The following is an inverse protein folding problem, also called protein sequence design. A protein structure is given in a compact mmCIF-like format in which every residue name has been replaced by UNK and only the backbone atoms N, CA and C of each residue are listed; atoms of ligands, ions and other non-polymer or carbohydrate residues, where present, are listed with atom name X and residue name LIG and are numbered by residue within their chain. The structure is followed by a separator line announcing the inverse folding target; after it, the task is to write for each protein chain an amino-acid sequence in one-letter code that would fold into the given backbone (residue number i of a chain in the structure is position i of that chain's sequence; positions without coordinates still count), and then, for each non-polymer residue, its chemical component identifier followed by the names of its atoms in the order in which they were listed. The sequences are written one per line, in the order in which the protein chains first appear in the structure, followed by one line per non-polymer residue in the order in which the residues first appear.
data_IF_066054625393
#
_entry.id   IF_066054625393
#
_cell.length_a   1.000
_cell.length_b   1.000
_cell.length_c   1.000
_cell.angle_alpha   90.00
_cell.angle_beta   90.00
_cell.angle_gamma   90.00
#
_symmetry.space_group_name_H-M   'P 1'
#
loop_
_entity.id
_entity.type
_entity.pdbx_description
1 polymer ?
#
# COMPACT_ATOMS: atom_id res chain seq x y z
N UNK A 1 7.78 -18.49 6.56
CA UNK A 1 7.21 -17.81 7.56
C UNK A 1 7.30 -16.70 7.21
N UNK A 2 6.14 -15.41 7.22
CA UNK A 2 6.53 -13.88 7.26
C UNK A 2 6.24 -13.70 8.00
N UNK A 3 7.10 -12.80 8.59
CA UNK A 3 6.95 -11.52 9.47
C UNK A 3 6.38 -10.42 9.09
N UNK A 4 5.45 -9.70 9.57
CA UNK A 4 4.71 -8.16 8.73
C UNK A 4 5.12 -7.69 10.22
N UNK A 5 6.14 -6.32 9.90
CA UNK A 5 6.13 -5.48 10.53
C UNK A 5 5.42 -4.08 10.09
N UNK A 6 4.12 -3.71 10.89
CA UNK A 6 2.96 -3.22 11.00
C UNK A 6 2.08 -2.04 11.93
N UNK A 7 1.58 -1.15 11.57
CA UNK A 7 0.83 -0.52 12.55
C UNK A 7 -0.85 -0.63 11.72
N UNK A 8 -1.43 0.06 12.63
CA UNK A 8 -3.07 0.21 11.97
C UNK A 8 -3.14 1.25 11.17
N UNK A 9 -2.76 0.85 10.26
CA UNK A 9 -2.74 2.33 8.74
C UNK A 9 -3.22 1.32 7.24
N UNK A 10 -3.69 2.00 6.50
CA UNK A 10 -4.09 1.85 4.93
C UNK A 10 -3.10 0.83 4.10
N UNK A 11 -1.83 1.65 4.49
CA UNK A 11 -0.89 0.96 4.14
C UNK A 11 -0.28 -0.84 4.34
N UNK A 12 -0.01 -1.09 6.07
CA UNK A 12 -0.24 -1.73 6.48
C UNK A 12 -1.15 -2.73 6.41
N UNK A 13 -2.88 -2.35 6.49
CA UNK A 13 -4.05 -3.18 5.62
C UNK A 13 -3.45 -4.07 4.21
N UNK A 14 -3.08 -3.38 3.69
CA UNK A 14 -2.47 -3.75 2.32
C UNK A 14 -2.15 -5.10 2.18
N UNK A 15 -1.07 -5.26 2.79
CA UNK A 15 -0.28 -6.50 3.23
C UNK A 15 -0.74 -7.43 3.75
N UNK A 16 -1.53 -7.19 4.67
CA UNK A 16 -2.21 -8.11 5.93
C UNK A 16 -4.03 -8.74 4.82
N UNK A 17 -4.36 -8.08 4.15
CA UNK A 17 -5.38 -8.39 3.19
C UNK A 17 -4.47 -9.39 2.00
N UNK A 18 -3.65 -9.24 1.92
CA UNK A 18 -2.91 -10.00 0.47
C UNK A 18 -1.97 -11.28 1.52
N UNK A 19 -1.72 -11.22 2.41
CA UNK A 19 -1.54 -12.20 3.15
C UNK A 19 -2.84 -13.47 3.72
N UNK A 20 -3.68 -12.79 4.05
CA UNK A 20 -4.72 -13.56 4.12
C UNK A 20 -5.39 -14.15 2.67
N UNK A 21 -5.47 -13.20 1.57
CA UNK A 21 -6.10 -13.42 0.35
C UNK A 21 -4.83 -14.85 -0.62
N UNK A 22 -3.87 -15.03 0.09
CA UNK A 22 -3.21 -15.73 -0.64
C UNK A 22 -3.07 -17.15 0.53
N UNK A 23 -3.54 -17.18 1.78
CA UNK A 23 -3.75 -18.53 2.38
C UNK A 23 -2.22 -18.27 3.38
N UNK A 24 -1.64 -17.38 3.46
CA UNK A 24 0.05 -17.63 4.21
C UNK A 24 0.24 -17.38 5.34
N UNK A 25 0.17 -18.17 6.08
CA UNK A 25 1.03 -18.27 7.44
C UNK A 25 1.97 -17.02 7.68
N UNK A 26 1.27 -16.55 8.93
CA UNK A 26 2.73 -14.95 9.00
C UNK A 26 2.08 -14.46 10.32
N UNK A 27 3.18 -14.04 11.00
CA UNK A 27 3.34 -13.14 12.28
C UNK A 27 3.41 -11.70 12.15
N UNK A 28 2.58 -10.91 12.66
CA UNK A 28 2.67 -9.36 12.90
C UNK A 28 3.56 -9.16 13.99
N UNK A 29 3.90 -8.05 13.94
CA UNK A 29 4.98 -7.43 15.05
C UNK A 29 4.92 -6.15 14.51
N UNK A 30 3.78 -5.82 15.58
CA UNK A 30 3.28 -4.25 15.77
C UNK A 30 4.16 -2.70 16.21
N UNK A 31 4.54 -1.51 15.35
CA UNK A 31 5.46 -1.18 15.63
C UNK A 31 4.34 0.38 15.94
N UNK A 32 4.77 0.48 17.16
CA UNK A 32 4.18 1.81 17.33
C UNK A 32 4.67 3.46 16.96
N UNK A 33 4.36 4.09 15.94
CA UNK A 33 4.36 4.90 15.35
C UNK A 33 4.14 6.13 16.50
N UNK A 34 3.04 6.08 16.96
CA UNK A 34 3.30 7.28 18.08
C UNK A 34 4.56 7.36 19.56
N UNK A 35 5.62 6.18 19.12
CA UNK A 35 6.18 5.95 20.17
C UNK A 35 7.84 6.17 19.19
N UNK A 36 7.88 6.72 17.86
CA UNK A 36 8.92 6.64 16.91
C UNK A 36 9.67 5.67 16.61
N UNK A 37 8.76 4.41 17.01
CA UNK A 37 9.59 3.07 17.08
C UNK A 37 10.16 2.79 15.26
N UNK A 38 9.31 3.30 14.56
CA UNK A 38 9.35 3.53 12.98
C UNK A 38 11.39 3.91 12.78
N UNK A 39 11.46 4.66 13.99
CA UNK A 39 12.94 5.29 13.54
C UNK A 39 13.97 4.63 14.61
N UNK A 40 13.87 3.99 15.15
CA UNK A 40 14.63 3.34 15.68
C UNK A 40 15.35 2.86 14.75
N UNK A 41 17.19 2.55 15.11
CA UNK A 41 17.90 1.95 14.27
C UNK A 41 18.09 0.74 14.00
N UNK A 42 17.17 -0.55 14.43
CA UNK A 42 17.07 -1.56 13.97
C UNK A 42 16.04 -1.66 13.22
N UNK A 43 14.99 -1.05 13.11
CA UNK A 43 13.89 -0.48 11.95
C UNK A 43 14.48 0.66 10.47
N UNK A 44 15.33 0.77 10.75
CA UNK A 44 15.74 2.04 9.94
C UNK A 44 16.80 0.93 9.13
N UNK A 45 17.39 -0.05 9.70
CA UNK A 45 18.07 -0.84 8.79
C UNK A 45 16.58 -2.14 8.09
N UNK A 46 15.48 -2.49 8.26
CA UNK A 46 14.63 -2.70 7.62
C UNK A 46 14.25 -1.95 6.54
N UNK A 47 14.04 -1.11 6.97
CA UNK A 47 13.07 0.40 6.17
C UNK A 47 13.62 1.80 6.03
N UNK A 48 14.86 1.97 5.01
CA UNK A 48 15.30 2.93 5.13
C UNK A 48 14.90 4.66 5.42
N UNK A 49 13.61 4.60 5.15
CA UNK A 49 12.88 5.40 5.22
C UNK A 49 11.76 5.94 6.53
N UNK A 50 12.49 4.52 7.15
CA UNK A 50 11.18 5.06 8.34
C UNK A 50 9.72 4.63 8.41
N UNK A 51 9.59 3.76 7.26
CA UNK A 51 7.89 3.46 7.07
C UNK A 51 7.43 2.12 7.25
N UNK A 52 6.04 1.86 7.46
CA UNK A 52 5.57 0.25 7.46
C UNK A 52 4.70 0.61 6.21
N UNK A 53 4.44 -0.36 5.74
CA UNK A 53 4.63 -2.24 6.05
C UNK A 53 6.45 -2.27 5.37
N UNK A 54 6.82 -3.17 6.38
CA UNK A 54 8.23 -4.20 6.05
C UNK A 54 7.39 -5.95 6.21
N UNK A 55 8.23 -6.59 5.47
CA UNK A 55 7.85 -7.74 5.17
C UNK A 55 9.71 -8.76 6.06
N UNK A 56 9.51 -9.01 6.70
CA UNK A 56 10.88 -10.81 6.78
C UNK A 56 10.30 -12.09 6.32
N UNK A 57 10.88 -12.69 5.21
CA UNK A 57 10.59 -13.85 4.63
C UNK A 57 11.65 -14.51 5.08
N UNK A 58 11.41 -15.64 6.48
CA UNK A 58 12.68 -16.22 7.12
C UNK A 58 12.65 -17.26 6.94
N UNK A 59 11.79 -17.84 5.51
CA UNK A 59 12.21 -18.77 4.30
C UNK A 59 13.78 -18.39 3.38
N UNK A 60 13.96 -16.91 3.41
CA UNK A 60 14.67 -17.21 2.24
C UNK A 60 15.38 -16.10 3.00
N UNK A 61 15.58 -15.41 4.36
CA UNK A 61 15.88 -14.10 4.75
C UNK A 61 15.91 -12.81 4.36
N UNK A 62 15.10 -12.82 3.22
CA UNK A 62 14.68 -11.57 2.51
C UNK A 62 13.88 -10.75 3.16
N UNK A 63 14.54 -9.13 3.34
CA UNK A 63 13.55 -8.09 3.67
C UNK A 63 13.23 -7.35 2.93
N UNK A 64 11.29 -6.76 2.74
CA UNK A 64 11.04 -5.95 1.49
C UNK A 64 10.45 -4.42 2.48
N UNK A 65 10.76 -3.80 2.26
CA UNK A 65 9.92 -2.48 2.38
C UNK A 65 9.40 -2.22 1.00
N UNK A 66 8.10 -1.13 1.44
CA UNK A 66 7.28 -0.47 0.15
C UNK A 66 6.33 -1.37 0.05
N UNK A 67 4.97 -0.89 0.61
CA UNK A 67 3.65 -1.97 0.47
C UNK A 67 3.63 -2.46 -1.30
N UNK A 68 3.88 -1.65 -2.03
CA UNK A 68 3.70 -2.00 -3.44
C UNK A 68 4.94 -3.46 -3.69
N UNK A 69 6.00 -3.18 -3.57
CA UNK A 69 6.80 -4.35 -3.29
C UNK A 69 6.95 -5.54 -2.50
N UNK A 70 6.13 -5.47 -1.90
CA UNK A 70 6.01 -6.13 -0.69
C UNK A 70 4.54 -7.16 -1.35
N UNK A 71 4.41 -6.38 -2.14
CA UNK A 71 2.87 -6.92 -2.66
C UNK A 71 3.29 -7.47 -4.81
N UNK A 72 4.08 -6.88 -4.83
CA UNK A 72 4.49 -7.82 -5.83
C UNK A 72 5.43 -9.14 -5.88
N UNK A 73 6.09 -9.21 -4.83
CA UNK A 73 6.78 -9.91 -4.22
C UNK A 73 5.99 -11.39 -3.50
N UNK A 74 4.64 -11.21 -2.63
CA UNK A 74 3.98 -11.91 -2.17
C UNK A 74 3.32 -12.84 -3.56
N UNK A 75 2.96 -11.72 -4.32
CA UNK A 75 1.87 -12.11 -5.89
C UNK A 75 2.66 -13.03 -6.57
N UNK A 76 4.16 -12.74 -6.87
CA UNK A 76 4.81 -13.49 -7.20
C UNK A 76 5.43 -15.38 -6.43
N UNK A 77 5.44 -14.35 -5.27
CA UNK A 77 5.93 -16.21 -4.69
C UNK A 77 4.74 -17.17 -4.56
N UNK A 78 3.65 -16.68 -4.02
CA UNK A 78 2.57 -17.58 -4.16
C UNK A 78 2.00 -18.11 -5.51
N UNK A 79 2.06 -17.18 -6.74
CA UNK A 79 1.22 -17.43 -8.36
C UNK A 79 0.28 -16.58 -8.08
N UNK A 80 -0.08 -16.12 -7.06
CA UNK A 80 -1.43 -15.47 -6.77
C UNK A 80 -1.91 -13.58 -7.16
N UNK A 81 -3.05 -13.57 -7.87
CA UNK A 81 -2.93 -11.55 -8.03
C UNK A 81 -1.91 -11.00 -8.74
N UNK A 82 -0.82 -11.68 -9.66
CA UNK A 82 -0.17 -11.27 -10.38
C UNK A 82 0.61 -11.97 -11.23
N UNK A 83 -0.62 -11.95 -12.42
CA UNK A 83 0.04 -13.03 -13.35
C UNK A 83 0.49 -12.37 -14.10
N UNK A 84 1.59 -12.89 -15.08
CA UNK A 84 2.85 -12.44 -16.09
C UNK A 84 1.65 -11.98 -17.06
N UNK A 85 0.84 -12.78 -17.80
CA UNK A 85 0.09 -12.13 -18.69
C UNK A 85 -0.55 -10.70 -18.88
N UNK A 86 -1.04 -10.44 -17.68
CA UNK A 86 -1.29 -8.69 -17.32
C UNK A 86 -0.48 -8.11 -16.01
N UNK A 87 0.48 -8.74 -16.58
CA UNK A 87 1.49 -7.78 -15.70
C UNK A 87 1.90 -6.36 -15.50
N UNK A 88 1.72 -5.80 -17.04
CA UNK A 88 1.90 -4.60 -17.73
C UNK A 88 0.75 -3.71 -16.64
N UNK A 89 -0.73 -4.11 -17.40
CA UNK A 89 -1.67 -3.40 -16.62
C UNK A 89 -1.96 -3.56 -15.08
N UNK A 90 -1.29 -4.36 -14.48
CA UNK A 90 -1.51 -4.89 -13.12
C UNK A 90 -0.19 -3.90 -12.24
N UNK A 91 1.07 -3.62 -12.95
CA UNK A 91 1.98 -2.73 -12.63
C UNK A 91 1.46 -1.30 -13.11
N UNK A 92 0.94 -0.79 -13.65
CA UNK A 92 0.68 0.76 -13.95
C UNK A 92 -0.46 0.72 -12.93
N UNK A 93 -1.78 0.24 -12.79
CA UNK A 93 -2.25 0.69 -11.67
C UNK A 93 -1.84 0.42 -10.35
N UNK A 94 -1.18 -0.33 -9.93
CA UNK A 94 -0.07 -0.30 -8.82
C UNK A 94 0.91 0.73 -8.47
N UNK A 95 1.79 1.41 -9.56
CA UNK A 95 2.28 2.60 -9.82
C UNK A 95 1.51 3.55 -9.42
N UNK A 96 0.71 3.66 -9.68
CA UNK A 96 -0.76 4.96 -9.68
C UNK A 96 -0.84 4.77 -8.59
N UNK A 97 -1.43 3.69 -7.82
CA UNK A 97 -1.38 3.65 -6.46
C UNK A 97 -0.43 4.12 -5.63
N UNK A 98 1.05 4.21 -5.89
CA UNK A 98 1.90 4.26 -5.49
C UNK A 98 2.40 5.87 -5.18
N UNK A 99 2.15 6.11 -6.68
CA UNK A 99 2.76 7.89 -6.83
C UNK A 99 1.38 8.41 -6.97
N UNK A 100 0.59 7.93 -6.79
CA UNK A 100 -0.58 9.22 -7.12
C UNK A 100 -1.37 8.96 -6.13
N UNK A 101 -2.69 7.66 -6.23
CA UNK A 101 -3.76 7.62 -5.29
C UNK A 101 -3.20 7.89 -4.12
N UNK A 102 -2.29 7.06 -3.20
CA UNK A 102 -2.05 6.71 -2.13
C UNK A 102 -1.13 7.97 -1.75
N UNK A 103 -0.23 8.66 -2.43
CA UNK A 103 0.25 9.73 -1.40
C UNK A 103 -0.61 11.21 -1.69
N UNK A 104 -1.41 11.34 -2.47
CA UNK A 104 -2.83 12.34 -2.91
C UNK A 104 -3.49 12.62 -1.77
N UNK A 105 -4.07 11.48 -1.78
CA UNK A 105 -5.49 11.01 -0.34
C UNK A 105 -4.72 11.44 0.46
N UNK A 106 -3.45 10.39 1.05
CA UNK A 106 -2.66 10.79 2.37
C UNK A 106 -2.47 12.14 2.75
N UNK A 107 -2.05 13.40 1.65
CA UNK A 107 -1.96 14.74 1.90
C UNK A 107 -3.56 15.25 2.19
N UNK A 108 -4.25 14.49 1.62
CA UNK A 108 -5.62 15.41 1.93
C UNK A 108 -6.44 14.90 3.27
N UNK A 109 -5.90 13.49 4.06
CA UNK A 109 -6.23 13.34 5.32
C UNK A 109 -5.32 14.35 6.09
N UNK A 110 -3.94 14.55 6.11
CA UNK A 110 -3.18 14.96 6.34
C UNK A 110 -3.72 16.78 6.74
N UNK A 111 -4.08 17.36 5.76
CA UNK A 111 -4.47 18.79 6.05
C UNK A 111 -5.79 18.95 6.34
N UNK A 112 -6.75 17.53 6.00
CA UNK A 112 -8.49 18.00 6.69
C UNK A 112 -9.01 17.46 7.51
N UNK A 113 -7.79 16.02 8.03
CA UNK A 113 -7.87 15.59 9.24
C UNK A 113 -7.21 15.91 10.25
N UNK A 114 -6.27 15.47 10.20
CA UNK A 114 -5.28 15.70 10.95
C UNK A 114 -4.80 17.22 11.72
N UNK A 115 -4.90 18.28 10.88
CA UNK A 115 -4.36 19.97 10.79
C UNK A 115 -5.63 20.71 10.25
N UNK A 116 -6.82 20.52 10.08
CA UNK A 116 -7.50 21.11 9.59
C UNK A 116 -7.42 22.93 10.48
N UNK A 117 -7.87 23.62 8.90
CA UNK A 117 -7.33 24.93 9.38
C UNK A 117 -6.26 25.35 9.70
N UNK A 118 -5.28 24.47 9.49
CA UNK A 118 -3.85 24.92 9.38
C UNK A 118 -3.05 25.64 8.24
N UNK A 119 -3.89 25.04 7.11
CA UNK A 119 -3.50 25.33 5.52
C UNK A 119 -4.74 25.52 4.62
N UNK A 120 -5.57 26.59 4.61
CA UNK A 120 -6.34 26.60 3.77
C UNK A 120 -6.54 26.34 2.25
N UNK A 121 -4.97 27.23 1.51
CA UNK A 121 -4.80 26.18 -0.19
C UNK A 121 -3.94 24.94 0.23
N UNK A 122 -3.70 24.01 1.11
CA UNK A 122 -3.34 22.92 1.02
C UNK A 122 -4.91 21.60 1.44
N UNK A 123 -5.35 22.40 2.30
CA UNK A 123 -6.67 21.65 2.61
C UNK A 123 -7.82 21.65 0.99
N UNK A 124 -8.11 22.45 0.50
CA UNK A 124 -8.67 22.89 -0.90
C UNK A 124 -7.96 22.10 -2.08
N UNK A 125 -6.63 22.41 -2.18
CA UNK A 125 -5.73 21.87 -3.38
C UNK A 125 -6.03 20.32 -3.06
N UNK A 126 -6.10 19.80 -1.93
CA UNK A 126 -6.07 18.14 -1.87
C UNK A 126 -7.20 17.46 -1.63
N UNK A 127 -8.40 17.88 -1.17
CA UNK A 127 -9.76 18.03 -1.58
C UNK A 127 -10.02 17.70 -3.24
N UNK A 128 -9.55 19.16 -3.76
CA UNK A 128 -9.78 19.15 -5.21
C UNK A 128 -9.09 17.40 -6.18
N UNK A 129 -7.81 17.95 -5.75
CA UNK A 129 -6.94 15.97 -6.49
C UNK A 129 -7.75 15.16 -6.13
N UNK A 130 -8.30 14.77 -4.50
CA UNK A 130 -8.58 13.69 -4.08
C UNK A 130 -10.14 13.45 -4.91
N UNK A 131 -10.87 14.20 -4.93
CA UNK A 131 -12.23 14.25 -5.52
C UNK A 131 -12.20 13.92 -6.98
N UNK A 132 -10.97 14.11 -7.59
CA UNK A 132 -10.49 13.97 -9.01
C UNK A 132 -10.04 12.23 -9.45
N UNK A 133 -9.41 11.93 -8.12
CA UNK A 133 -8.78 10.70 -8.25
C UNK A 133 -9.68 9.73 -8.05
N UNK A 134 -11.09 10.10 -7.42
CA UNK A 134 -11.88 9.12 -6.98
C UNK A 134 -12.85 8.93 -8.40
N UNK A 135 -13.45 10.29 -9.20
CA UNK A 135 -13.52 10.16 -10.53
C UNK A 135 -13.03 9.58 -10.94
N UNK A 136 -11.72 9.36 -11.30
CA UNK A 136 -10.83 8.36 -12.73
C UNK A 136 -11.12 6.77 -12.07
N UNK A 137 -11.14 6.58 -10.68
CA UNK A 137 -10.93 5.40 -10.06
C UNK A 137 -12.63 4.82 -10.38
N UNK A 138 -13.06 5.27 -10.18
CA UNK A 138 -15.39 5.52 -10.80
C UNK A 138 -15.50 5.14 -11.96
N UNK A 139 -14.73 6.28 -12.87
CA UNK A 139 -14.61 6.02 -14.46
C UNK A 139 -14.27 4.87 -14.85
N UNK A 140 -12.98 4.23 -14.14
CA UNK A 140 -12.06 3.32 -14.53
C UNK A 140 -13.55 1.70 -14.31
N UNK A 141 -13.87 1.43 -12.93
CA UNK A 141 -14.72 0.76 -12.84
C UNK A 141 -15.66 0.40 -13.08
N UNK A 142 -16.59 1.71 -13.79
CA UNK A 142 -17.65 1.33 -15.06
C UNK A 142 -17.29 0.76 -16.20
N UNK A 143 -16.11 0.71 -16.34
CA UNK A 143 -15.59 -0.06 -17.83
C UNK A 143 -14.76 -1.26 -17.28
N UNK A 144 -14.53 -1.70 -15.96
CA UNK A 144 -13.83 -3.15 -15.93
C UNK A 144 -14.27 -3.17 -14.69
N UNK A 145 -14.35 -4.34 -14.56
CA UNK A 145 -14.62 -5.25 -12.96
C UNK A 145 -13.68 -5.07 -12.04
N UNK A 146 -12.27 -4.84 -12.30
CA UNK A 146 -11.71 -4.48 -11.87
C UNK A 146 -10.01 -3.60 -12.33
N UNK A 147 -9.27 -2.75 -11.26
CA UNK A 147 -8.80 -1.98 -11.86
C UNK A 147 -7.66 -2.33 -13.30
N UNK A 148 -7.08 -3.52 -12.73
CA UNK A 148 -5.98 -3.63 -13.96
C UNK A 148 -7.08 -4.64 -15.02
N UNK A 149 -8.15 -4.78 -15.03
CA UNK A 149 -8.89 -6.15 -15.80
C UNK A 149 -9.93 -6.63 -15.61
N UNK A 150 -10.33 -7.85 -15.97
CA UNK A 150 -11.51 -8.67 -15.48
C UNK A 150 -11.48 -9.67 -14.54
N UNK A 151 -9.67 -9.73 -13.49
CA UNK A 151 -9.82 -10.37 -12.41
C UNK A 151 -9.14 -9.74 -11.14
N UNK A 152 -9.43 -10.07 -10.13
CA UNK A 152 -8.96 -9.47 -9.07
C UNK A 152 -7.33 -9.50 -8.94
N UNK A 153 -6.86 -7.86 -8.12
CA UNK A 153 -5.34 -8.33 -8.74
C UNK A 153 -4.87 -7.54 -7.63
N UNK A 154 -3.56 -7.95 -7.40
CA UNK A 154 -2.29 -6.70 -6.49
C UNK A 154 -2.67 -5.10 -6.57
N UNK A 155 -3.53 -4.88 -7.50
CA UNK A 155 -3.27 -3.43 -7.76
C UNK A 155 -4.64 -2.72 -7.23
N UNK A 156 -5.69 -3.99 -6.86
CA UNK A 156 -6.84 -3.84 -6.34
C UNK A 156 -6.71 -3.69 -4.86
N UNK A 157 -5.71 -4.70 -4.19
CA UNK A 157 -5.48 -5.48 -2.58
C UNK A 157 -4.89 -3.83 -2.58
N UNK A 158 -3.84 -2.77 -3.22
CA UNK A 158 -2.96 -1.73 -3.14
C UNK A 158 -4.24 -0.78 -2.94
N UNK A 159 -5.14 -0.70 -3.80
CA UNK A 159 -6.54 0.81 -3.36
C UNK A 159 -7.47 0.64 -2.72
#
# INVERSE_FOLDING_TARGET
MIELFSANTPNGWKISIMLEEIGCEYKVTKVDLGKDEQFKPEFIKLSPFGKIPVIIDHGNNESIFESGAILMYLGHKSGKFYDEKDRLNINQWLMAQMGTVGPMIGQHHQFHHYNPGKSEFGEERYFKITKRIYGELDARLKESKFLAGPEYTIADIAT
#
